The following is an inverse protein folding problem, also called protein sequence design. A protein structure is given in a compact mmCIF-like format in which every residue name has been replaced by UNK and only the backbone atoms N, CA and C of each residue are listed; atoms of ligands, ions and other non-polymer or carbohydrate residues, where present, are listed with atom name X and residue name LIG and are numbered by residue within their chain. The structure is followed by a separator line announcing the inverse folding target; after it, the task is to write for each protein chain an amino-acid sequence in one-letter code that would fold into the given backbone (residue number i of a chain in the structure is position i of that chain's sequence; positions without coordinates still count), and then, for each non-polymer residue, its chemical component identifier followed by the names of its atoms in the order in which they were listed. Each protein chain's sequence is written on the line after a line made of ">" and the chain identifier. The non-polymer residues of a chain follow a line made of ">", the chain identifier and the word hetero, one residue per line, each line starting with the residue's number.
data_IF_484569228546
#
_entry.id   IF_484569228546
#
_cell.length_a   1.000
_cell.length_b   1.000
_cell.length_c   1.000
_cell.angle_alpha   90.00
_cell.angle_beta   90.00
_cell.angle_gamma   90.00
#
_symmetry.space_group_name_H-M   'P 1'
#
loop_
_entity.id
_entity.type
_entity.pdbx_description
1 polymer ?
#
# COMPACT_ATOMS: atom_id res chain seq x y z
N UNK A 1 -5.04 -2.97 -24.82
CA UNK A 1 -3.73 -4.02 -24.15
C UNK A 1 -3.99 -2.70 -23.02
N UNK A 2 -4.49 -2.80 -21.56
CA UNK A 2 -4.46 -2.44 -20.18
C UNK A 2 -3.62 -2.55 -19.30
N UNK A 3 -2.57 -2.86 -18.69
CA UNK A 3 -2.28 -2.71 -17.61
C UNK A 3 -2.38 -2.04 -16.77
N UNK A 4 -3.14 -2.33 -15.62
CA UNK A 4 -3.61 -1.53 -14.52
C UNK A 4 -2.77 -2.06 -13.24
N UNK A 5 -1.89 -1.46 -12.73
CA UNK A 5 -0.79 -0.97 -11.90
C UNK A 5 -1.72 -0.62 -10.72
N UNK A 6 -1.92 -1.31 -9.74
CA UNK A 6 -1.98 -0.49 -8.46
C UNK A 6 -0.74 -1.09 -7.18
N UNK A 7 -0.44 -0.15 -6.86
CA UNK A 7 0.52 -0.03 -5.65
C UNK A 7 -0.29 0.43 -4.11
N UNK A 8 0.22 -0.94 -3.26
CA UNK A 8 -0.19 -0.85 -1.77
C UNK A 8 0.99 -0.96 -1.34
N UNK A 9 0.94 0.38 0.27
CA UNK A 9 1.47 0.16 1.18
C UNK A 9 1.26 -0.77 2.35
N UNK A 10 1.65 -2.10 2.53
CA UNK A 10 1.45 -2.72 3.60
C UNK A 10 1.98 -2.79 4.54
N UNK A 11 1.70 -2.63 5.97
CA UNK A 11 1.96 -2.90 6.93
C UNK A 11 1.81 -4.98 7.46
N UNK A 12 3.00 -5.18 8.26
CA UNK A 12 2.84 -6.55 8.19
C UNK A 12 1.75 -7.75 8.02
N UNK A 13 0.50 -7.03 8.71
CA UNK A 13 -0.57 -7.79 8.99
C UNK A 13 -1.93 -7.48 8.07
N UNK A 14 -1.95 -6.96 7.47
CA UNK A 14 -3.09 -6.48 6.03
C UNK A 14 -3.99 -8.20 5.51
N UNK A 15 -4.62 -8.71 6.44
CA UNK A 15 -5.85 -9.44 5.87
C UNK A 15 -6.25 -9.18 4.66
N UNK A 16 -6.67 -7.96 4.18
CA UNK A 16 -7.40 -7.47 3.17
C UNK A 16 -6.47 -7.66 2.27
N UNK A 17 -5.14 -7.85 2.16
CA UNK A 17 -4.34 -8.13 0.49
C UNK A 17 -4.76 -9.45 0.02
N UNK A 18 -5.28 -10.64 0.95
CA UNK A 18 -5.74 -11.84 0.63
C UNK A 18 -6.94 -11.55 -0.40
N UNK A 19 -7.71 -10.33 0.13
CA UNK A 19 -9.24 -10.63 -0.59
C UNK A 19 -8.60 -9.56 -1.97
N UNK A 20 -7.92 -8.73 -2.27
CA UNK A 20 -7.44 -7.82 -3.27
C UNK A 20 -8.08 -8.46 -4.59
N UNK A 21 -7.77 -10.19 -5.07
CA UNK A 21 -7.80 -11.19 -6.39
C UNK A 21 -9.34 -10.70 -5.95
N UNK A 22 -9.93 -10.82 -4.89
CA UNK A 22 -11.95 -11.36 -4.94
C UNK A 22 -12.17 -9.94 -5.34
N UNK A 23 -11.73 -8.63 -5.00
CA UNK A 23 -12.11 -7.47 -4.82
C UNK A 23 -12.02 -6.88 -6.32
N UNK A 24 -11.20 -7.68 -7.33
CA UNK A 24 -10.54 -7.00 -8.69
C UNK A 24 -11.81 -7.97 -9.92
N UNK A 25 -11.50 -9.33 -9.59
CA UNK A 25 -12.53 -10.18 -9.83
C UNK A 25 -14.21 -9.86 -9.71
N UNK A 26 -14.67 -9.24 -8.61
CA UNK A 26 -16.12 -8.60 -8.89
C UNK A 26 -16.03 -7.65 -9.59
N UNK A 27 -15.15 -6.77 -9.94
CA UNK A 27 -14.96 -5.68 -10.88
C UNK A 27 -14.81 -6.24 -12.27
N UNK A 28 -15.07 -7.37 -12.90
CA UNK A 28 -14.97 -7.56 -13.94
C UNK A 28 -13.49 -7.79 -14.17
N UNK A 29 -12.37 -8.07 -13.40
CA UNK A 29 -10.90 -7.94 -14.10
C UNK A 29 -10.48 -9.17 -13.59
N UNK A 30 -10.09 -10.03 -14.53
CA UNK A 30 -9.42 -11.27 -14.89
C UNK A 30 -7.66 -11.04 -14.25
N UNK A 31 -7.62 -11.35 -12.93
CA UNK A 31 -5.93 -11.18 -12.44
C UNK A 31 -5.28 -12.35 -13.23
N UNK A 32 -3.89 -11.57 -13.72
CA UNK A 32 -3.39 -12.25 -14.28
C UNK A 32 -2.02 -12.69 -13.80
N UNK A 33 -1.80 -12.15 -12.74
CA UNK A 33 -0.42 -11.82 -11.93
C UNK A 33 -1.06 -11.41 -10.59
N UNK A 34 -0.41 -11.81 -9.62
CA UNK A 34 -0.15 -11.07 -7.82
C UNK A 34 1.12 -11.03 -7.67
N UNK A 35 1.67 -10.06 -7.36
CA UNK A 35 3.06 -10.17 -6.53
C UNK A 35 3.18 -9.78 -5.32
N UNK A 36 3.94 -9.80 -4.69
CA UNK A 36 4.49 -9.33 -2.96
C UNK A 36 5.87 -8.73 -3.33
N UNK A 37 5.97 -7.34 -3.62
CA UNK A 37 7.82 -6.82 -3.32
C UNK A 37 7.80 -6.80 -1.86
N UNK A 38 9.13 -7.13 -1.79
CA UNK A 38 9.76 -6.21 -0.47
C UNK A 38 10.45 -5.18 -1.18
N UNK A 39 10.48 -3.57 -0.67
CA UNK A 39 11.68 -2.65 -1.24
C UNK A 39 13.07 -3.40 -1.16
N UNK A 40 13.42 -2.76 -2.22
CA UNK A 40 15.01 -2.92 -2.18
C UNK A 40 15.54 -1.98 -0.90
N UNK A 41 17.21 -2.70 0.05
CA UNK A 41 17.51 -2.00 1.00
C UNK A 41 17.94 -0.64 0.49
N UNK A 42 18.31 0.05 -0.63
CA UNK A 42 18.80 1.32 -0.92
C UNK A 42 17.96 2.00 -1.52
N UNK A 43 16.67 0.96 -1.64
CA UNK A 43 15.55 2.28 -1.89
C UNK A 43 14.14 2.49 -0.42
N UNK A 44 14.60 1.53 0.37
CA UNK A 44 13.32 1.27 1.63
C UNK A 44 13.29 2.92 2.29
N UNK A 45 14.57 3.75 2.45
CA UNK A 45 14.23 4.38 3.49
C UNK A 45 13.59 5.89 2.27
N UNK A 46 13.74 6.25 1.23
CA UNK A 46 13.15 6.78 -0.16
C UNK A 46 11.65 6.78 -0.21
N UNK A 47 11.90 4.88 -0.52
CA UNK A 47 10.17 4.56 -0.21
C UNK A 47 9.26 5.25 0.74
N UNK A 48 10.30 5.20 2.00
CA UNK A 48 9.41 5.33 3.09
C UNK A 48 8.74 6.59 3.22
N UNK A 49 10.09 7.66 2.80
CA UNK A 49 9.52 8.88 2.80
C UNK A 49 8.74 9.72 1.91
N UNK A 50 8.68 8.96 0.82
CA UNK A 50 7.51 9.48 -0.67
C UNK A 50 6.15 8.57 0.18
N UNK A 51 6.06 7.64 1.03
CA UNK A 51 4.65 7.32 1.41
C UNK A 51 4.28 7.57 3.04
N UNK A 52 4.93 8.75 4.07
CA UNK A 52 4.38 9.14 4.63
C UNK A 52 3.29 9.94 4.53
N UNK A 53 3.22 10.76 4.15
CA UNK A 53 1.96 11.80 3.84
C UNK A 53 0.38 10.94 2.89
N UNK A 54 0.76 10.10 2.79
CA UNK A 54 -0.06 8.82 2.22
C UNK A 54 -0.49 7.75 3.38
N UNK A 55 0.28 7.85 4.29
CA UNK A 55 -0.20 7.05 5.48
C UNK A 55 -0.70 8.28 6.57
N UNK A 56 -0.95 9.22 6.54
CA UNK A 56 -1.58 10.34 7.04
C UNK A 56 -2.90 10.43 6.88
N UNK A 57 -3.13 10.11 5.49
CA UNK A 57 -4.50 10.37 4.93
C UNK A 57 -4.76 9.27 5.05
N UNK A 58 -4.32 7.94 5.16
CA UNK A 58 -4.81 6.91 5.60
C UNK A 58 -5.56 6.59 6.95
N UNK A 59 -4.87 7.23 7.95
CA UNK A 59 -4.83 7.23 9.12
C UNK A 59 -5.98 8.14 9.62
N UNK A 60 -6.33 9.80 9.01
CA UNK A 60 -7.41 10.00 9.18
C UNK A 60 -8.23 9.49 9.03
N UNK A 61 -8.34 8.58 7.70
CA UNK A 61 -9.71 8.42 7.27
C UNK A 61 -10.12 6.81 8.22
N UNK A 62 -9.33 5.90 8.56
CA UNK A 62 -8.99 4.91 8.72
C UNK A 62 -9.49 4.53 10.34
N UNK A 63 -8.86 5.73 11.19
CA UNK A 63 -8.92 6.22 12.52
C UNK A 63 -10.03 7.30 13.06
N UNK A 64 -11.07 7.54 11.89
CA UNK A 64 -12.01 8.72 11.71
C UNK A 64 -11.92 9.66 12.26
N UNK A 65 -10.16 10.00 12.11
CA UNK A 65 -9.65 11.58 12.40
C UNK A 65 -9.96 11.09 14.18
N UNK A 66 -9.37 9.59 14.87
CA UNK A 66 -8.59 9.81 16.25
C UNK A 66 -7.44 9.94 16.64
N UNK A 67 -7.74 10.67 17.67
CA UNK A 67 -6.47 11.40 18.62
C UNK A 67 -5.06 10.59 18.51
N UNK A 68 -5.08 9.19 18.50
CA UNK A 68 -4.78 7.97 19.08
C UNK A 68 -3.96 7.85 17.53
N UNK A 69 -4.67 7.61 16.27
CA UNK A 69 -3.98 7.19 15.50
C UNK A 69 -3.35 8.13 14.69
N UNK A 70 -3.09 9.32 14.90
CA UNK A 70 -2.69 10.97 14.61
C UNK A 70 -1.13 10.43 15.55
N UNK A 71 -1.10 10.15 16.93
CA UNK A 71 0.10 10.06 17.68
C UNK A 71 1.09 9.33 17.19
N UNK A 72 0.14 7.95 17.00
CA UNK A 72 1.14 6.99 16.26
C UNK A 72 1.76 7.18 14.91
N UNK A 73 0.97 7.66 13.92
CA UNK A 73 1.49 8.31 12.84
C UNK A 73 2.48 9.71 12.84
N UNK A 74 2.35 10.47 14.39
CA UNK A 74 3.75 11.44 14.11
C UNK A 74 4.79 11.10 15.13
N UNK A 75 4.51 9.80 15.74
CA UNK A 75 5.92 9.18 16.45
C UNK A 75 6.33 8.44 14.95
N UNK A 76 5.67 7.57 14.22
CA UNK A 76 6.54 6.92 12.94
C UNK A 76 7.14 8.05 12.26
N UNK A 77 6.13 8.85 11.82
CA UNK A 77 6.88 10.37 10.83
C UNK A 77 8.41 10.97 11.76
N UNK A 78 8.89 10.97 13.42
CA UNK A 78 9.72 10.84 13.95
C UNK A 78 10.88 9.81 13.93
N UNK A 79 10.65 8.76 13.92
CA UNK A 79 11.51 7.70 13.82
C UNK A 79 12.10 7.65 12.43
N UNK A 80 11.39 7.92 11.63
CA UNK A 80 11.57 8.00 9.89
C UNK A 80 12.20 9.06 9.65
N UNK A 81 12.23 10.25 10.39
CA UNK A 81 13.22 11.95 10.13
C UNK A 81 14.22 11.19 10.56
N UNK A 82 14.82 10.23 11.83
CA UNK A 82 15.96 9.96 12.42
C UNK A 82 16.87 8.41 11.25
N UNK A 83 16.01 8.32 10.24
CA UNK A 83 16.57 6.64 9.64
C UNK A 83 15.91 5.93 9.60
N UNK A 84 14.63 5.77 10.43
CA UNK A 84 14.10 4.24 10.67
C UNK A 84 13.63 4.60 9.31
N UNK A 85 13.02 2.95 8.41
CA UNK A 85 12.52 2.74 7.59
C UNK A 85 11.22 1.97 7.82
N UNK A 86 10.05 2.11 7.48
CA UNK A 86 8.66 1.14 7.80
C UNK A 86 9.20 -0.11 6.92
N UNK A 87 8.47 -1.20 7.46
CA UNK A 87 8.18 -2.29 7.00
C UNK A 87 7.37 -2.44 6.10
N UNK A 88 7.56 -1.70 4.75
CA UNK A 88 6.23 -1.61 3.87
C UNK A 88 6.92 -2.92 2.64
N UNK A 89 5.75 -3.78 2.35
CA UNK A 89 5.65 -4.55 0.95
C UNK A 89 4.89 -3.71 -0.17
N UNK A 90 5.07 -3.82 -1.54
CA UNK A 90 4.13 -3.33 -2.68
C UNK A 90 3.56 -4.79 -2.92
N UNK A 91 2.29 -4.92 -2.60
CA UNK A 91 1.35 -5.57 -3.69
C UNK A 91 1.32 -4.84 -5.44
N UNK A 92 2.44 -5.91 -6.17
CA UNK A 92 2.09 -5.81 -7.68
C UNK A 92 0.41 -6.39 -7.98
N UNK A 93 -0.52 -6.23 -8.82
CA UNK A 93 -1.67 -7.07 -9.55
C UNK A 93 -1.66 -6.86 -10.78
N UNK A 94 -1.72 -7.55 -11.93
CA UNK A 94 -1.80 -7.59 -13.19
C UNK A 94 -3.09 -8.07 -13.47
N UNK A 95 -4.24 -7.16 -14.18
CA UNK A 95 -4.94 -7.84 -14.66
C UNK A 95 -5.68 -7.23 -15.90
N UNK A 96 -6.84 -7.70 -16.80
CA UNK A 96 -7.30 -7.61 -17.84
C UNK A 96 -8.57 -7.73 -17.64
N UNK A 97 -9.33 -6.30 -18.23
CA UNK A 97 -10.61 -6.65 -17.87
C UNK A 97 -11.12 -6.65 -19.51
N UNK A 98 -12.13 -7.50 -19.49
CA UNK A 98 -13.02 -7.50 -20.89
C UNK A 98 -13.65 -6.10 -21.76
N UNK A 99 -13.59 -5.55 -22.44
CA UNK A 99 -14.25 -5.51 -23.21
C UNK A 99 -13.61 -4.30 -23.80
N UNK A 100 -12.06 -4.13 -23.68
CA UNK A 100 -11.52 -3.24 -23.88
C UNK A 100 -10.83 -3.32 -25.11
N UNK A 101 -11.17 -2.32 -26.00
CA UNK A 101 -10.69 -2.17 -27.40
C UNK A 101 -9.12 -1.40 -27.28
#
# INVERSE_FOLDING_TARGET
>A
MVIVYYYTVTLTSCRWIRQLRTIFQERGITILEDQLLDPEADIAYAWTLMHMDGMKELVNVAAEGSKEGMELHRRAAREVQRGACLSMRLVNVVGRKAGGD
#
